data_IF_034979343365
#
_entry.id   IF_034979343365
#
_cell.length_a   1.000
_cell.length_b   1.000
_cell.length_c   1.000
_cell.angle_alpha   90.00
_cell.angle_beta   90.00
_cell.angle_gamma   90.00
#
_symmetry.space_group_name_H-M   'P 1'
#
loop_
_entity.id
_entity.type
_entity.pdbx_description
1 polymer ?
#
# COMPACT_ATOMS: atom_id res chain seq x y z
N UNK A 1 -12.55 -3.96 1.06
CA UNK A 1 -11.33 -4.32 2.65
C UNK A 1 -10.29 -3.20 2.26
N UNK A 2 -9.95 -2.73 1.56
CA UNK A 2 -8.83 -1.23 1.49
C UNK A 2 -9.55 0.19 0.89
N UNK A 3 -11.01 0.07 0.66
CA UNK A 3 -11.46 1.12 0.07
C UNK A 3 -11.03 2.87 0.75
N UNK A 4 -10.55 2.59 2.15
CA UNK A 4 -10.00 3.60 2.72
C UNK A 4 -8.63 3.73 2.54
N UNK A 5 -7.88 2.96 2.13
CA UNK A 5 -6.63 3.33 1.44
C UNK A 5 -6.54 4.04 0.10
N UNK A 6 -7.57 3.29 -0.98
CA UNK A 6 -7.96 4.14 -2.18
C UNK A 6 -8.47 5.63 -2.03
N UNK A 7 -9.34 5.64 -1.26
CA UNK A 7 -9.72 6.98 -0.48
C UNK A 7 -8.83 7.90 -0.07
N UNK A 8 -7.49 7.83 0.67
CA UNK A 8 -6.81 8.42 1.35
C UNK A 8 -5.97 9.47 -0.23
N UNK A 9 -5.69 8.40 -1.06
CA UNK A 9 -5.09 8.90 -2.31
C UNK A 9 -5.73 9.61 -2.79
N UNK A 10 -6.65 9.56 -3.60
CA UNK A 10 -7.54 9.75 -4.37
C UNK A 10 -8.25 11.72 -4.35
N UNK A 11 -7.75 12.10 -2.59
CA UNK A 11 -8.52 13.44 -3.10
C UNK A 11 -7.60 14.41 -3.25
N UNK A 12 -6.29 14.17 -2.87
CA UNK A 12 -4.87 15.45 -3.89
C UNK A 12 -4.17 14.66 -4.79
N UNK A 13 -4.00 13.61 -5.03
CA UNK A 13 -2.95 12.72 -5.76
C UNK A 13 -3.87 13.70 -7.01
N UNK A 14 -4.65 13.59 -7.68
CA UNK A 14 -5.53 14.67 -8.95
C UNK A 14 -4.04 15.51 -9.35
N UNK A 15 -4.08 16.75 -8.22
CA UNK A 15 -3.69 18.14 -8.17
C UNK A 15 -2.27 18.14 -8.69
N UNK A 16 -1.75 17.07 -7.80
CA UNK A 16 -0.24 16.90 -7.53
C UNK A 16 0.53 15.99 -8.42
N UNK A 17 -0.29 15.25 -9.27
CA UNK A 17 0.35 14.70 -10.25
C UNK A 17 0.34 14.94 -11.51
N UNK A 18 -0.94 16.52 -12.17
CA UNK A 18 -0.36 17.56 -12.59
C UNK A 18 0.74 18.00 -12.54
N UNK A 19 0.53 19.26 -11.44
CA UNK A 19 1.97 20.17 -10.90
C UNK A 19 3.02 19.35 -10.73
N UNK A 20 3.48 18.47 -10.08
CA UNK A 20 4.80 17.40 -9.96
C UNK A 20 5.34 16.83 -11.30
N UNK A 21 4.46 15.76 -11.79
CA UNK A 21 5.01 14.88 -12.41
C UNK A 21 4.28 15.22 -13.79
N UNK A 22 3.48 16.46 -14.41
CA UNK A 22 3.41 16.66 -15.21
C UNK A 22 2.50 16.02 -16.33
N UNK A 23 1.57 15.12 -15.76
CA UNK A 23 0.53 14.19 -16.35
C UNK A 23 -0.66 14.88 -16.61
N UNK A 24 -0.98 14.55 -17.66
CA UNK A 24 -1.97 15.38 -18.74
C UNK A 24 -2.89 14.84 -17.65
N UNK A 25 -4.16 15.37 -18.13
CA UNK A 25 -5.75 14.68 -16.93
C UNK A 25 -6.37 13.62 -17.61
N UNK A 26 -6.41 13.28 -18.73
CA UNK A 26 -6.40 12.26 -19.17
C UNK A 26 -5.86 10.53 -18.31
N UNK A 27 -4.12 11.49 -18.57
CA UNK A 27 -3.03 10.31 -17.17
C UNK A 27 -3.41 10.06 -16.07
N UNK A 28 -4.53 10.91 -15.68
CA UNK A 28 -4.28 10.84 -14.00
C UNK A 28 -4.99 9.85 -13.53
N UNK A 29 -6.20 9.91 -13.71
CA UNK A 29 -7.12 9.01 -13.28
C UNK A 29 -6.35 7.28 -13.65
N UNK A 30 -5.93 6.92 -14.60
CA UNK A 30 -5.19 5.54 -14.82
C UNK A 30 -4.09 5.77 -13.98
N UNK A 31 -3.47 6.63 -13.70
CA UNK A 31 -1.82 5.99 -12.72
C UNK A 31 -2.82 6.40 -11.45
N UNK A 32 -3.51 6.67 -10.90
CA UNK A 32 -4.09 7.10 -9.35
C UNK A 32 -4.74 5.72 -9.42
N UNK A 33 -5.32 5.36 -10.53
CA UNK A 33 -6.11 3.91 -10.72
C UNK A 33 -4.56 2.68 -10.17
N UNK A 34 -3.65 2.83 -11.12
CA UNK A 34 -2.65 1.96 -10.96
C UNK A 34 -1.78 1.56 -9.87
N UNK A 35 -1.41 3.36 -8.87
CA UNK A 35 -1.34 3.57 -7.93
C UNK A 35 -1.77 3.20 -6.74
N UNK A 36 -2.89 2.90 -7.16
CA UNK A 36 -3.87 2.38 -6.03
C UNK A 36 -3.80 0.98 -5.76
N UNK A 37 -4.31 0.40 -6.74
CA UNK A 37 -4.14 -1.21 -7.14
C UNK A 37 -2.82 -1.79 -6.73
N UNK A 38 -2.08 -1.13 -7.37
CA UNK A 38 -0.17 -1.53 -7.10
C UNK A 38 0.05 -1.14 -5.63
N UNK A 39 -0.70 -0.43 -4.48
CA UNK A 39 -0.31 -0.26 -3.32
C UNK A 39 -1.45 -1.49 -2.61
N UNK A 40 -2.70 -1.19 -3.16
CA UNK A 40 -3.57 -2.51 -2.28
C UNK A 40 -2.96 -3.83 -2.56
N UNK A 41 -2.31 -4.38 -3.61
CA UNK A 41 -1.68 -5.65 -3.58
C UNK A 41 -0.48 -5.82 -3.08
N UNK A 42 0.15 -4.93 -2.76
CA UNK A 42 1.63 -4.83 -2.21
C UNK A 42 1.16 -5.17 -0.47
N UNK A 43 0.55 -3.97 0.15
CA UNK A 43 -0.02 -4.22 1.11
C UNK A 43 -0.31 -6.02 1.23
N UNK A 44 -1.79 -6.57 0.54
CA UNK A 44 -2.24 -7.26 0.57
C UNK A 44 -0.80 -9.16 0.43
N UNK A 45 -0.22 -8.61 -0.37
CA UNK A 45 1.43 -9.66 -0.56
C UNK A 45 1.82 -9.73 0.82
N UNK A 46 1.96 -8.22 1.47
CA UNK A 46 3.20 -8.42 2.49
C UNK A 46 2.14 -9.03 4.21
N UNK A 47 0.46 -8.02 4.00
CA UNK A 47 -0.43 -9.03 4.91
C UNK A 47 -0.28 -10.39 4.46
N UNK A 48 -0.60 -10.57 3.92
CA UNK A 48 -0.76 -12.38 3.77
C UNK A 48 0.84 -13.17 3.74
N UNK A 49 1.96 -12.63 3.41
CA UNK A 49 2.87 -13.02 3.17
C UNK A 49 3.63 -13.02 4.66
N UNK A 50 2.92 -12.89 5.81
CA UNK A 50 3.31 -12.66 6.84
C UNK A 50 4.14 -11.76 7.54
N UNK A 51 4.36 -10.69 6.61
CA UNK A 51 4.91 -9.11 7.17
C UNK A 51 3.55 -7.85 7.62
N UNK A 52 2.49 -8.56 8.47
CA UNK A 52 1.31 -7.87 8.49
C UNK A 52 1.90 -6.76 10.09
N UNK A 53 2.86 -7.44 11.00
CA UNK A 53 3.17 -6.28 11.42
C UNK A 53 4.39 -4.79 11.19
N UNK A 54 4.72 -5.27 10.06
CA UNK A 54 5.43 -3.86 9.05
C UNK A 54 4.49 -3.41 8.68
N UNK A 55 3.48 -3.94 8.23
CA UNK A 55 2.47 -2.80 7.27
C UNK A 55 1.58 -2.24 8.44
N UNK A 56 1.61 -2.45 9.38
CA UNK A 56 1.03 -1.74 10.44
C UNK A 56 1.78 -1.17 11.08
N UNK A 57 3.04 -1.13 11.42
CA UNK A 57 3.95 0.04 11.45
C UNK A 57 4.05 1.03 10.39
N UNK A 58 4.18 0.61 9.50
CA UNK A 58 4.47 1.71 8.25
C UNK A 58 2.89 2.72 8.32
N UNK A 59 1.85 2.05 8.09
CA UNK A 59 0.68 2.55 7.50
C UNK A 59 -0.11 3.27 9.06
N UNK A 60 0.25 3.18 9.59
CA UNK A 60 0.05 4.10 11.29
C UNK A 60 0.79 4.69 11.84
N UNK A 61 2.48 4.74 10.71
CA UNK A 61 3.17 5.74 11.02
C UNK A 61 3.99 5.33 12.26
N UNK A 62 3.72 4.34 13.32
CA UNK A 62 4.28 3.93 14.24
C UNK A 62 5.60 3.00 13.72
N UNK A 63 6.25 3.19 12.52
CA UNK A 63 7.59 2.76 11.61
C UNK A 63 7.76 4.09 10.61
N UNK A 64 9.24 4.21 10.58
CA UNK A 64 9.69 5.54 9.64
C UNK A 64 8.91 4.89 8.16
N UNK A 65 8.82 5.95 7.33
CA UNK A 65 8.55 5.28 5.62
C UNK A 65 9.96 6.36 4.97
N UNK A 66 10.75 5.49 5.47
CA UNK A 66 12.16 5.64 4.47
C UNK A 66 12.96 4.54 3.63
N UNK A 67 13.81 4.88 3.33
CA UNK A 67 14.31 3.66 2.42
C UNK A 67 15.12 2.78 2.98
N UNK A 68 15.32 2.50 4.33
CA UNK A 68 15.54 1.80 4.88
C UNK A 68 14.51 0.18 4.97
N UNK A 69 13.11 0.83 5.08
CA UNK A 69 11.99 0.63 5.16
C UNK A 69 11.93 -0.94 4.36
N UNK A 70 11.86 -2.21 4.29
CA UNK A 70 11.89 -3.30 3.35
C UNK A 70 10.52 -2.76 2.12
N UNK A 71 9.31 -2.44 2.90
CA UNK A 71 7.84 -2.36 2.41
C UNK A 71 8.00 -0.95 1.38
N UNK A 72 8.58 -0.12 1.89
CA UNK A 72 8.87 0.89 0.63
C UNK A 72 9.48 0.49 -0.43
N UNK A 73 10.66 -0.19 -0.53
CA UNK A 73 11.12 -0.71 -1.37
C UNK A 73 10.47 -1.72 -2.39
N UNK A 74 9.19 -2.66 -1.48
CA UNK A 74 8.48 -3.28 -2.27
C UNK A 74 7.27 -2.83 -3.00
N UNK A 75 7.04 -1.53 -2.46
CA UNK A 75 6.18 -0.75 -3.15
C UNK A 75 6.33 0.06 -4.24
N UNK A 76 7.66 0.65 -4.37
CA UNK A 76 8.57 0.57 -5.43
C UNK A 76 8.34 -0.01 -6.34
N UNK A 77 9.24 -1.50 -6.23
CA UNK A 77 9.53 -2.30 -7.24
C UNK A 77 7.85 -2.47 -7.63
N UNK A 78 6.98 -2.91 -7.09
CA UNK A 78 5.71 -2.79 -7.34
C UNK A 78 4.99 -1.83 -8.38
N UNK A 79 4.83 -0.56 -8.07
CA UNK A 79 4.58 0.60 -8.62
C UNK A 79 5.48 0.81 -9.72
N UNK A 80 6.71 0.58 -9.86
CA UNK A 80 7.25 0.90 -11.19
C UNK A 80 6.88 -0.39 -12.21
N UNK A 81 6.59 -1.51 -11.81
CA UNK A 81 6.41 -2.96 -12.28
C UNK A 81 4.93 -2.47 -13.23
N UNK A 82 4.19 -2.07 -12.24
CA UNK A 82 2.70 -1.80 -12.99
C UNK A 82 2.67 -0.25 -13.48
N UNK A 83 3.11 0.37 -13.30
CA UNK A 83 3.11 1.82 -14.16
C UNK A 83 3.41 1.33 -15.67
N UNK A 84 5.12 0.28 -15.62
CA UNK A 84 5.47 -0.57 -16.91
C UNK A 84 4.15 -1.41 -18.04
N UNK A 85 4.28 -2.33 -17.24
CA UNK A 85 3.23 -3.18 -17.61
C UNK A 85 1.93 -3.06 -18.28
N UNK A 86 0.81 -1.80 -17.22
CA UNK A 86 -0.27 -1.82 -17.22
C UNK A 86 -0.20 -0.32 -18.16
N UNK A 87 0.60 0.30 -17.85
CA UNK A 87 0.34 1.84 -18.42
C UNK A 87 1.21 2.15 -19.97
N UNK A 88 2.36 0.74 -19.89
CA UNK A 88 3.09 1.16 -21.07
C UNK A 88 4.29 2.04 -20.97
N UNK A 89 4.75 2.66 -19.56
CA UNK A 89 5.29 3.97 -19.36
C UNK A 89 7.21 3.32 -19.67
N UNK A 90 7.42 4.22 -20.06
CA UNK A 90 9.05 3.86 -19.65
C UNK A 90 9.88 4.02 -18.48
N UNK A 91 10.70 3.37 -18.36
CA UNK A 91 11.42 3.17 -17.08
C UNK A 91 11.50 4.24 -16.27
N UNK A 92 11.86 4.87 -17.06
CA UNK A 92 12.29 6.88 -16.14
C UNK A 92 10.94 7.24 -15.23
N UNK A 93 10.12 7.21 -16.52
CA UNK A 93 8.90 8.10 -16.29
C UNK A 93 7.85 7.47 -15.37
N UNK A 94 8.15 5.68 -15.32
CA UNK A 94 7.73 5.10 -14.10
C UNK A 94 8.46 5.30 -12.81
N UNK A 95 9.60 5.42 -12.83
CA UNK A 95 10.61 5.79 -11.53
C UNK A 95 10.32 7.21 -10.80
N UNK A 96 10.11 8.09 -11.82
CA UNK A 96 9.94 9.23 -11.03
C UNK A 96 8.27 9.61 -10.68
N UNK A 97 7.32 8.82 -11.29
CA UNK A 97 5.56 8.60 -10.68
C UNK A 97 6.01 8.08 -9.59
N UNK A 98 6.79 7.09 -9.37
CA UNK A 98 6.65 5.85 -7.93
C UNK A 98 7.68 6.64 -6.89
N UNK A 99 8.63 7.44 -6.78
CA UNK A 99 9.27 8.08 -6.12
C UNK A 99 8.69 9.03 -5.58
N UNK A 100 7.82 9.90 -6.17
CA UNK A 100 6.20 10.77 -5.63
C UNK A 100 5.27 9.91 -4.95
N UNK A 101 4.85 9.07 -5.73
CA UNK A 101 3.56 8.60 -5.63
C UNK A 101 3.58 7.94 -4.34
N UNK A 102 4.67 6.75 -4.23
CA UNK A 102 4.65 5.76 -2.95
C UNK A 102 4.65 6.47 -1.74
N UNK A 103 5.40 7.80 -1.70
CA UNK A 103 6.06 8.58 0.01
C UNK A 103 4.45 9.10 0.00
N UNK A 104 4.16 9.84 -1.14
CA UNK A 104 2.84 10.25 -0.80
C UNK A 104 1.84 9.40 -0.25
N UNK A 105 1.30 8.35 -0.92
CA UNK A 105 0.31 7.38 -0.43
C UNK A 105 0.23 7.16 0.47
N UNK A 106 1.55 6.75 1.40
CA UNK A 106 1.66 6.24 2.86
C UNK A 106 1.81 7.88 3.53
N UNK A 107 1.86 8.57 3.14
CA UNK A 107 1.96 10.02 3.65
C UNK A 107 0.35 10.45 4.41
N UNK A 108 -1.21 9.75 3.23
CA UNK A 108 -2.24 10.15 3.16
C UNK A 108 -2.68 9.24 3.54
N UNK A 109 -2.19 7.86 3.54
CA UNK A 109 -2.59 6.79 4.51
C UNK A 109 -2.37 6.84 5.60
N UNK A 110 -1.41 7.33 6.23
CA UNK A 110 -1.29 7.69 7.87
C UNK A 110 -1.63 8.66 8.18
N UNK A 111 -1.97 9.74 7.69
CA UNK A 111 -2.94 10.90 7.65
C UNK A 111 -4.72 10.59 8.39
N UNK A 112 -5.17 9.91 7.34
CA UNK A 112 -6.22 9.11 7.22
C UNK A 112 -6.26 8.16 8.56
N UNK A 113 -5.67 6.66 8.67
CA UNK A 113 -5.32 6.53 9.50
C UNK A 113 -5.74 7.33 11.30
N UNK A 114 -4.62 8.13 11.41
CA UNK A 114 -4.65 9.18 12.43
C UNK A 114 -5.79 9.83 12.88
N UNK A 115 -6.50 10.39 11.48
CA UNK A 115 -7.81 10.86 11.75
C UNK A 115 -8.96 10.41 11.85
N UNK A 116 -8.70 8.77 11.52
CA UNK A 116 -9.61 8.14 12.37
C UNK A 116 -10.33 7.80 13.54
N UNK A 117 -8.86 7.56 14.42
CA UNK A 117 -9.31 7.97 15.38
C UNK A 117 -8.79 6.32 16.13
N UNK A 118 -8.48 5.47 15.11
CA UNK A 118 -7.87 4.17 15.49
C UNK A 118 -6.73 4.11 16.09
N UNK A 119 -6.53 3.16 17.33
CA UNK A 119 -4.92 2.65 17.67
C UNK A 119 -3.89 1.93 16.93
N UNK A 120 -2.82 2.44 16.66
CA UNK A 120 -1.71 1.61 16.21
C UNK A 120 -1.75 0.48 16.67
N UNK A 121 -2.65 -0.29 16.32
CA UNK A 121 -2.31 -1.90 16.49
C UNK A 121 -3.19 -2.78 15.48
N UNK A 122 -2.95 -4.37 15.67
CA UNK A 122 -4.13 -4.58 14.56
C UNK A 122 -5.71 -4.61 14.99
N UNK A 123 -5.91 -4.06 16.13
CA UNK A 123 -7.54 -3.55 16.16
C UNK A 123 -7.51 -2.52 15.46
N UNK A 124 -6.92 -1.33 15.58
CA UNK A 124 -7.13 -0.53 14.65
C UNK A 124 -7.19 -0.63 13.48
N UNK A 125 -5.83 -1.19 13.28
CA UNK A 125 -6.02 -1.15 11.46
C UNK A 125 -7.17 -2.24 11.07
N UNK A 126 -7.23 -3.19 12.03
CA UNK A 126 -8.22 -4.21 10.95
C UNK A 126 -9.48 -3.09 10.81
N UNK A 127 -9.57 -2.04 11.89
CA UNK A 127 -11.12 -1.71 11.69
C UNK A 127 -10.61 -0.45 10.67
N UNK A 128 -9.59 0.23 10.77
CA UNK A 128 -9.58 0.98 9.87
C UNK A 128 -9.33 0.41 8.19
N UNK A 129 -9.18 -0.44 8.13
CA UNK A 129 -9.36 -1.19 6.45
C UNK A 129 -10.68 -1.65 6.39
N UNK A 130 -11.35 -2.07 7.52
CA UNK A 130 -12.23 -3.04 7.34
C UNK A 130 -12.56 -3.97 7.23
N UNK A 131 -11.71 -5.19 7.99
CA UNK A 131 -11.26 -6.57 7.83
C UNK A 131 -11.74 -6.98 9.14
N UNK A 132 -11.94 -8.18 9.73
CA UNK A 132 -12.33 -8.62 10.62
C UNK A 132 -10.04 -9.29 11.61
N UNK A 133 -10.67 -8.58 12.55
CA UNK A 133 -8.60 -9.13 13.05
C UNK A 133 -8.34 -10.76 13.21
N UNK A 134 -9.61 -11.16 13.43
CA UNK A 134 -9.66 -13.08 13.22
C UNK A 134 -9.34 -13.34 12.11
N UNK A 135 -9.69 -13.02 10.88
CA UNK A 135 -8.93 -13.20 9.27
C UNK A 135 -7.65 -12.32 9.49
N UNK A 136 -6.99 -11.30 9.80
CA UNK A 136 -5.77 -11.04 9.58
C UNK A 136 -4.91 -11.83 10.83
N UNK A 137 -5.57 -11.92 12.10
CA UNK A 137 -4.53 -13.15 12.49
C UNK A 137 -4.09 -14.83 12.28
N UNK A 138 -5.36 -14.84 11.45
CA UNK A 138 -5.28 -16.68 10.28
C UNK A 138 -4.12 -16.40 9.94
N UNK A 139 -4.40 -15.21 8.83
CA UNK A 139 -3.15 -14.74 8.09
C UNK A 139 -1.68 -14.59 8.36
N UNK A 140 -1.86 -13.70 9.46
CA UNK A 140 -0.46 -13.41 10.34
C UNK A 140 0.34 -14.67 10.77
N UNK A 141 -0.36 -15.24 11.69
CA UNK A 141 -0.38 -16.76 11.94
C UNK A 141 -0.09 -17.81 11.46
N UNK A 142 -0.60 -18.07 10.52
CA UNK A 142 -1.56 -19.29 9.71
C UNK A 142 -0.19 -19.97 8.22
N UNK A 143 0.47 -19.63 8.02
CA UNK A 143 1.44 -20.22 6.95
C UNK A 143 2.71 -20.90 7.85
N UNK A 144 2.26 -21.12 9.09
CA UNK A 144 3.27 -21.92 9.54
C UNK A 144 2.19 -23.41 9.83
N UNK A 145 1.25 -23.12 10.02
CA UNK A 145 0.19 -24.13 10.62
C UNK A 145 -0.53 -24.59 9.19
N UNK A 146 -0.53 -23.92 8.68
CA UNK A 146 -1.67 -24.70 7.42
C UNK A 146 -0.28 -25.23 6.04
N UNK A 147 0.37 -24.71 5.99
CA UNK A 147 1.67 -25.72 5.49
C UNK A 147 2.31 -26.82 6.16
N UNK A 148 2.45 -26.42 7.52
CA UNK A 148 2.78 -27.88 8.37
C UNK A 148 1.76 -28.77 8.53
N UNK A 149 0.40 -28.59 8.33
CA UNK A 149 -0.55 -29.80 7.83
C UNK A 149 -0.20 -30.34 6.26
N UNK A 150 -0.06 -29.79 5.60
CA UNK A 150 -0.19 -30.15 3.68
C UNK A 150 1.58 -30.72 3.89
N UNK A 151 2.49 -30.58 4.46
CA UNK A 151 3.94 -31.14 4.21
C UNK A 151 4.28 -31.82 5.14
N UNK A 152 3.36 -32.27 6.33
CA UNK A 152 3.64 -32.94 7.57
C UNK A 152 2.64 -34.33 7.54
N UNK A 153 2.45 -34.93 6.32
CA UNK A 153 2.04 -36.25 6.15
C UNK A 153 2.92 -37.10 5.22
#
# INVERSE_FOLDING_TARGET
MFGPIVDAIKGEFADKAQSILGLEEAQVEPTLKCVSDSLVDTVKKQVFGGKLNDVIGLLTGATPADANNPLMTELSSGLVNSLSTQMGMGASQAQQITDFSVPFAIEKITKKFIASGNTADLDGFASFIGIDKNILKSVSGGIGGFFGNMFGR
#
